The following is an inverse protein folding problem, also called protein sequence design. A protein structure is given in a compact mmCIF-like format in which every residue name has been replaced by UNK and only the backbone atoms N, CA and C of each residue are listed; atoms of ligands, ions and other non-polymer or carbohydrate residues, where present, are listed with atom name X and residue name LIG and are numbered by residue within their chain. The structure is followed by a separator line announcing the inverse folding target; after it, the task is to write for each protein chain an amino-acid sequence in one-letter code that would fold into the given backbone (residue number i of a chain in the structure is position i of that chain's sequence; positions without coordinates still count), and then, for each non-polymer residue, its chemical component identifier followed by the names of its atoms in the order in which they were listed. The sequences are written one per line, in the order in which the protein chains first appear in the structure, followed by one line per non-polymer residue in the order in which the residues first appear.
data_IF_168967663192
#
_entry.id   IF_168967663192
#
_cell.length_a   1.000
_cell.length_b   1.000
_cell.length_c   1.000
_cell.angle_alpha   90.00
_cell.angle_beta   90.00
_cell.angle_gamma   90.00
#
_symmetry.space_group_name_H-M   'P 1'
#
loop_
_entity.id
_entity.type
_entity.pdbx_description
1 polymer ?
#
# COMPACT_ATOMS: atom_id res chain seq x y z
N UNK A 1 -4.38 -7.82 2.34
CA UNK A 1 -3.14 -7.38 2.19
C UNK A 1 -2.56 -7.35 0.90
N UNK A 2 -1.61 -6.71 0.48
CA UNK A 2 -1.56 -6.17 -0.75
C UNK A 2 -0.08 -5.50 -0.76
N UNK A 3 1.37 -5.95 -1.34
CA UNK A 3 2.32 -5.75 -0.90
C UNK A 3 2.29 -5.05 0.43
N UNK A 4 2.72 -4.23 0.32
CA UNK A 4 3.31 -3.71 1.93
C UNK A 4 1.89 -2.83 2.81
N UNK A 5 0.89 -3.36 2.25
CA UNK A 5 -0.33 -2.78 2.93
C UNK A 5 -1.14 -4.00 3.44
N UNK A 6 -1.57 -3.58 4.53
CA UNK A 6 -2.48 -4.18 5.44
C UNK A 6 -3.59 -3.65 5.76
N UNK A 7 -4.88 -3.32 5.28
CA UNK A 7 -5.79 -2.72 5.48
C UNK A 7 -7.07 -4.17 5.84
N UNK A 8 -8.14 -3.69 6.35
CA UNK A 8 -9.54 -4.01 6.72
C UNK A 8 -10.45 -4.41 5.46
N UNK A 9 -10.47 -3.18 4.47
CA UNK A 9 -11.09 -2.68 3.36
C UNK A 9 -9.97 -2.82 2.22
N UNK A 10 -10.72 -3.17 1.15
CA UNK A 10 -10.07 -2.62 -0.29
C UNK A 10 -10.03 -1.30 -0.40
N UNK A 11 -10.46 -0.16 0.06
CA UNK A 11 -10.84 1.50 0.36
C UNK A 11 -9.37 1.50 0.97
N UNK A 12 -8.65 1.06 2.07
CA UNK A 12 -7.77 1.24 3.30
C UNK A 12 -6.64 1.25 2.48
N UNK A 13 -6.39 0.25 1.41
CA UNK A 13 -5.81 -0.27 0.36
C UNK A 13 -5.46 0.61 -0.72
N UNK A 14 -6.76 1.37 -1.07
CA UNK A 14 -6.79 2.05 -2.33
C UNK A 14 -5.85 3.76 -1.71
N UNK A 15 -6.53 4.02 -0.20
CA UNK A 15 -6.08 5.43 0.77
C UNK A 15 -4.85 5.20 0.30
N UNK A 16 -3.80 4.03 0.86
CA UNK A 16 -2.86 4.16 1.54
C UNK A 16 -1.61 3.86 0.18
N UNK A 17 -1.79 3.20 -1.19
CA UNK A 17 -1.21 3.31 -2.38
C UNK A 17 -1.46 4.90 -2.36
N UNK A 18 -2.50 5.67 -2.67
CA UNK A 18 -2.58 6.65 -3.41
C UNK A 18 -1.64 7.93 -2.05
N UNK A 19 -1.47 7.45 -1.34
CA UNK A 19 -0.93 8.25 -0.08
C UNK A 19 0.46 7.75 -0.36
N UNK A 20 1.14 6.78 -0.82
CA UNK A 20 2.57 6.54 -0.98
C UNK A 20 2.94 7.07 -1.80
N UNK A 21 1.80 7.51 -3.12
CA UNK A 21 2.34 7.90 -4.45
C UNK A 21 2.36 9.53 -4.54
N UNK A 22 1.05 9.86 -3.68
CA UNK A 22 1.67 11.07 -3.09
C UNK A 22 2.57 12.09 -2.18
N UNK A 23 2.95 10.72 -1.58
CA UNK A 23 4.02 11.26 -0.55
C UNK A 23 3.25 12.34 0.73
N UNK A 24 2.25 12.46 0.99
CA UNK A 24 0.97 12.97 1.72
C UNK A 24 1.21 12.38 3.16
N UNK A 25 1.49 11.18 3.31
CA UNK A 25 1.43 10.41 5.09
C UNK A 25 2.56 9.42 5.13
N UNK A 26 3.20 9.11 4.48
CA UNK A 26 4.97 8.37 4.53
C UNK A 26 5.88 9.13 4.41
N UNK A 27 6.48 8.86 5.73
CA UNK A 27 7.80 10.15 6.15
C UNK A 27 8.72 9.98 4.93
N UNK A 28 9.94 10.40 5.10
CA UNK A 28 10.90 10.87 4.06
C UNK A 28 12.08 9.76 4.51
N UNK A 29 12.83 8.98 4.01
CA UNK A 29 14.06 8.20 4.43
C UNK A 29 15.30 9.53 4.03
N UNK A 30 16.20 10.20 4.48
CA UNK A 30 17.16 10.51 4.08
C UNK A 30 18.32 9.48 4.57
N UNK A 31 19.10 10.34 3.26
CA UNK A 31 20.89 9.44 3.28
C UNK A 31 20.67 7.90 2.72
N UNK A 32 19.45 7.59 1.70
CA UNK A 32 19.16 6.61 0.74
C UNK A 32 19.43 7.24 -0.42
N UNK A 33 20.72 7.17 -1.14
CA UNK A 33 20.87 7.56 -2.27
C UNK A 33 20.00 6.54 -3.70
N UNK A 34 18.52 7.14 -3.68
CA UNK A 34 17.45 6.17 -4.19
C UNK A 34 16.28 6.75 -4.24
N UNK A 35 15.37 6.50 -5.78
CA UNK A 35 13.92 7.00 -5.62
C UNK A 35 13.22 6.01 -4.46
N UNK A 36 12.12 6.48 -4.16
CA UNK A 36 10.98 5.76 -3.38
C UNK A 36 10.49 4.93 -4.67
N UNK A 37 10.07 3.50 -4.26
CA UNK A 37 9.55 2.70 -4.77
C UNK A 37 8.22 2.93 -5.45
N UNK A 38 7.59 2.59 -6.77
CA UNK A 38 6.71 2.91 -7.43
C UNK A 38 5.65 1.23 -6.70
N UNK A 39 4.41 2.32 -6.15
CA UNK A 39 3.74 1.11 -5.69
C UNK A 39 2.94 0.61 -6.99
N UNK A 40 2.55 -0.87 -7.30
CA UNK A 40 2.05 -1.46 -8.76
C UNK A 40 0.61 -0.94 -8.52
N UNK A 41 0.02 -0.96 -9.79
CA UNK A 41 -0.87 -1.20 -9.99
C UNK A 41 -1.86 -1.74 -9.22
N UNK A 42 -2.96 -1.89 -8.83
CA UNK A 42 -4.19 -2.65 -7.86
C UNK A 42 -4.78 -3.55 -8.94
N UNK A 43 -4.95 -4.75 -8.59
CA UNK A 43 -5.78 -5.81 -9.92
C UNK A 43 -6.65 -4.94 -9.58
N UNK A 44 -7.36 -5.49 -11.16
CA UNK A 44 -9.02 -4.42 -11.37
C UNK A 44 -9.71 -5.68 -10.30
N UNK A 45 -9.42 -6.52 -9.83
CA UNK A 45 -10.89 -7.64 -9.11
C UNK A 45 -10.33 -7.22 -7.76
N UNK A 46 -11.81 -7.31 -6.67
CA UNK A 46 -11.47 -7.07 -5.20
C UNK A 46 -10.68 -8.21 -4.59
N UNK A 47 -9.89 -7.47 -3.90
CA UNK A 47 -8.85 -8.25 -3.10
C UNK A 47 -9.53 -9.08 -1.90
N UNK A 48 -9.44 -10.20 -1.97
CA UNK A 48 -10.17 -11.37 -1.28
C UNK A 48 -9.00 -11.04 0.49
N UNK A 49 -10.26 -10.97 1.67
CA UNK A 49 -9.47 -11.24 2.86
C UNK A 49 -9.26 -12.39 2.98
N UNK A 50 -7.72 -11.93 3.56
CA UNK A 50 -7.67 -13.87 4.63
C UNK A 50 -8.38 -13.64 5.81
N UNK A 51 -8.79 -14.80 6.31
CA UNK A 51 -9.77 -14.88 6.92
C UNK A 51 -8.82 -15.80 7.99
N UNK A 52 -8.96 -15.51 9.37
CA UNK A 52 -8.12 -16.13 10.96
C UNK A 52 -8.05 -17.65 10.98
N UNK A 53 -7.41 -18.25 10.27
CA UNK A 53 -7.50 -19.37 11.22
C UNK A 53 -7.12 -19.93 12.69
N UNK A 54 -7.69 -20.04 13.15
CA UNK A 54 -7.04 -20.58 14.86
C UNK A 54 -6.27 -22.01 15.04
#
# INVERSE_FOLDING_TARGET
MWWNFIGRSQQDIEDARTDWTTGSRFGTVHGYDGDRLAAPELPPVALKPRGRVR
#
